data_IF_250307506180
#
_entry.id   IF_250307506180
#
_cell.length_a   1.000
_cell.length_b   1.000
_cell.length_c   1.000
_cell.angle_alpha   90.00
_cell.angle_beta   90.00
_cell.angle_gamma   90.00
#
_symmetry.space_group_name_H-M   'P 1'
#
loop_
_entity.id
_entity.type
_entity.pdbx_description
1 polymer ?
#
# COMPACT_ATOMS: atom_id res chain seq x y z
N UNK A 1 5.17 -7.87 16.02
CA UNK A 1 5.08 -9.10 15.38
C UNK A 1 5.48 -8.57 13.99
N UNK A 2 6.73 -8.74 13.09
CA UNK A 2 7.07 -8.10 11.92
C UNK A 2 5.77 -8.39 11.08
N UNK A 3 4.82 -7.34 10.74
CA UNK A 3 4.01 -7.26 9.32
C UNK A 3 5.01 -7.49 7.92
N UNK A 4 5.12 -8.80 7.35
CA UNK A 4 6.12 -8.49 6.39
C UNK A 4 5.44 -8.06 4.89
N UNK A 5 6.02 -7.18 4.81
CA UNK A 5 5.65 -6.52 3.18
C UNK A 5 5.34 -7.08 2.38
N UNK A 6 4.07 -8.15 2.26
CA UNK A 6 4.28 -9.46 1.14
C UNK A 6 3.19 -8.62 0.07
N UNK A 7 3.31 -8.72 -0.85
CA UNK A 7 2.61 -8.39 -2.36
C UNK A 7 1.77 -9.33 -2.16
N UNK A 8 0.30 -8.80 -2.48
CA UNK A 8 -0.89 -9.21 -2.39
C UNK A 8 -1.50 -8.96 -0.98
N UNK A 9 -0.75 -7.94 0.23
CA UNK A 9 -1.86 -7.24 0.96
C UNK A 9 -2.94 -6.14 1.00
N UNK A 10 -3.53 -6.28 1.04
CA UNK A 10 -4.60 -4.66 1.06
C UNK A 10 -4.13 -4.32 2.35
N UNK A 11 -3.56 -2.42 2.38
CA UNK A 11 -3.39 -1.69 2.85
C UNK A 11 -4.73 -0.24 2.75
N UNK A 12 -4.55 0.30 3.29
CA UNK A 12 -5.20 1.17 3.26
C UNK A 12 -4.43 2.93 3.26
N UNK A 13 -4.63 3.89 2.69
CA UNK A 13 -4.10 5.14 2.42
C UNK A 13 -4.69 5.91 3.66
N UNK A 14 -3.83 5.90 4.78
CA UNK A 14 -4.23 6.80 6.05
C UNK A 14 -3.81 8.32 5.40
N UNK A 15 -3.12 8.97 4.90
CA UNK A 15 -2.51 9.97 4.67
C UNK A 15 -2.91 10.19 3.14
N UNK A 16 -3.54 11.85 2.82
CA UNK A 16 -3.17 11.82 1.58
C UNK A 16 -4.87 12.51 1.20
N UNK A 17 -5.02 12.92 -0.21
CA UNK A 17 -6.02 13.70 -0.88
C UNK A 17 -6.91 12.45 -0.66
N UNK A 18 -6.58 11.41 -0.66
CA UNK A 18 -7.31 10.05 -0.97
C UNK A 18 -7.14 9.07 0.32
N UNK A 19 -7.50 9.70 1.58
CA UNK A 19 -7.64 8.70 2.45
C UNK A 19 -8.48 8.27 2.94
N UNK A 20 -8.43 7.00 2.94
CA UNK A 20 -9.43 5.94 3.12
C UNK A 20 -9.70 4.82 2.21
N UNK A 21 -9.19 4.72 0.80
CA UNK A 21 -8.57 4.14 -0.51
C UNK A 21 -7.87 3.08 0.03
N UNK A 22 -8.93 1.95 -0.31
CA UNK A 22 -8.37 0.82 -0.46
C UNK A 22 -7.00 0.50 -1.67
N UNK A 23 -6.18 -0.06 -1.07
CA UNK A 23 -4.94 -0.15 -2.12
C UNK A 23 -4.41 -2.01 -1.66
N UNK A 24 -4.01 -2.47 -2.91
CA UNK A 24 -3.11 -4.05 -2.95
C UNK A 24 -1.84 -3.78 -3.43
N UNK A 25 -1.16 -4.24 -2.41
CA UNK A 25 0.39 -3.88 -2.40
C UNK A 25 0.75 -5.15 -4.00
N UNK A 26 1.06 -4.68 -5.34
CA UNK A 26 1.55 -5.14 -6.43
C UNK A 26 3.09 -5.90 -6.03
N UNK A 27 3.93 -5.11 -5.58
CA UNK A 27 5.38 -4.98 -5.83
C UNK A 27 6.18 -4.08 -4.61
N UNK A 28 6.75 -4.70 -3.60
CA UNK A 28 7.85 -3.99 -2.88
C UNK A 28 9.24 -3.80 -3.89
N UNK A 29 9.25 -2.23 -4.04
CA UNK A 29 9.99 -1.86 -4.13
C UNK A 29 11.59 -1.52 -3.73
N UNK A 30 11.54 -1.51 -2.41
CA UNK A 30 12.10 -1.25 -1.42
C UNK A 30 11.56 -1.23 0.05
N UNK A 31 12.74 -0.84 0.81
CA UNK A 31 12.33 -0.90 2.36
C UNK A 31 11.49 0.23 2.79
N UNK A 32 11.26 1.44 2.07
CA UNK A 32 10.16 2.16 2.34
C UNK A 32 8.89 2.48 1.38
N UNK A 33 9.36 1.82 -0.03
CA UNK A 33 8.38 2.19 -1.22
C UNK A 33 7.73 1.49 -1.40
N UNK A 34 6.31 0.61 -1.60
CA UNK A 34 6.05 -0.38 -2.13
C UNK A 34 4.93 0.31 -3.69
N UNK A 35 4.72 -0.51 -4.34
CA UNK A 35 3.99 -0.29 -5.41
C UNK A 35 2.48 -1.23 -5.20
N UNK A 36 1.76 -0.10 -5.13
CA UNK A 36 0.26 -0.16 -4.87
C UNK A 36 -0.75 -0.31 -5.80
N UNK A 37 -1.63 -1.01 -5.90
CA UNK A 37 -2.76 -1.10 -6.92
C UNK A 37 -4.10 -0.75 -6.48
N UNK A 38 -5.02 0.74 -6.72
CA UNK A 38 -6.13 0.90 -6.40
C UNK A 38 -6.50 0.70 -7.38
N UNK A 39 -8.98 0.44 -6.72
CA UNK A 39 -9.62 -0.07 -7.15
C UNK A 39 -9.61 0.20 -8.96
N UNK A 40 -9.28 1.04 -9.29
CA UNK A 40 -9.36 1.34 -10.84
C UNK A 40 -8.34 0.76 -11.82
N UNK A 41 -7.11 -0.06 -11.18
CA UNK A 41 -6.29 -0.66 -12.03
C UNK A 41 -5.09 0.37 -11.97
N UNK A 42 -5.26 1.17 -11.39
CA UNK A 42 -3.77 2.31 -11.69
C UNK A 42 -2.79 2.37 -10.30
N UNK A 43 -1.91 1.55 -10.90
CA UNK A 43 -0.84 1.52 -10.25
C UNK A 43 0.02 2.76 -10.09
N UNK A 44 0.40 3.12 -8.11
CA UNK A 44 1.03 4.23 -8.12
C UNK A 44 2.07 3.73 -6.96
N UNK A 45 2.69 4.55 -6.83
CA UNK A 45 4.43 4.73 -5.75
C UNK A 45 3.77 4.99 -4.91
N UNK A 46 3.95 4.01 -3.61
CA UNK A 46 3.44 4.71 -2.30
C UNK A 46 4.39 4.43 -1.45
N UNK A 47 4.75 5.22 -0.13
CA UNK A 47 5.58 5.27 0.76
C UNK A 47 4.64 4.57 1.80
N UNK A 48 5.77 3.24 2.68
CA UNK A 48 4.66 2.36 3.45
C UNK A 48 4.40 3.47 4.65
N UNK A 49 4.98 4.44 5.24
CA UNK A 49 4.58 5.09 6.27
C UNK A 49 3.40 6.11 6.08
N UNK A 50 2.61 5.76 4.85
CA UNK A 50 1.59 6.63 4.59
C UNK A 50 0.02 5.05 4.29
N UNK A 51 0.39 3.88 4.22
CA UNK A 51 -0.04 2.98 4.23
C UNK A 51 0.17 2.11 5.60
N UNK A 52 -1.33 1.95 6.36
CA UNK A 52 -1.70 1.26 6.88
C UNK A 52 -2.44 0.05 6.49
N UNK A 53 -1.61 -1.44 6.74
CA UNK A 53 -1.72 -3.03 6.70
C UNK A 53 -2.58 -3.11 6.89
N UNK A 54 -4.09 -3.56 6.48
CA UNK A 54 -4.71 -4.71 7.14
C UNK A 54 -4.57 -5.46 7.34
N UNK A 55 -4.55 -6.29 8.27
CA UNK A 55 -3.98 -7.94 8.39
C UNK A 55 -4.73 -8.81 8.03
#
# INVERSE_FOLDING_TARGET
>A
MASVIQVGKKAIRTKGRKASEEVTVTKVIDKNFVMVKGKKGTEKRCNIAHLEFLD
#
